data_IF_280104502488
#
_entry.id   IF_280104502488
#
_cell.length_a   1.000
_cell.length_b   1.000
_cell.length_c   1.000
_cell.angle_alpha   90.00
_cell.angle_beta   90.00
_cell.angle_gamma   90.00
#
_symmetry.space_group_name_H-M   'P 1'
#
loop_
_entity.id
_entity.type
_entity.pdbx_description
1 polymer ?
#
# COMPACT_ATOMS: atom_id res chain seq x y z
N UNK A 1 22.72 -10.86 -0.56
CA UNK A 1 21.76 -9.67 -1.29
C UNK A 1 20.73 -9.75 -0.27
N UNK A 2 20.64 -8.01 0.01
CA UNK A 2 19.44 -8.07 1.16
C UNK A 2 18.05 -8.22 0.34
N UNK A 3 17.40 -9.40 1.02
CA UNK A 3 15.94 -9.02 1.03
C UNK A 3 15.60 -7.69 0.99
N UNK A 4 15.44 -6.94 0.05
CA UNK A 4 14.09 -6.01 -0.21
C UNK A 4 13.04 -6.13 1.00
N UNK A 5 12.78 -5.57 2.08
CA UNK A 5 11.65 -5.94 2.76
C UNK A 5 10.67 -6.02 2.15
N UNK A 6 9.93 -6.73 2.05
CA UNK A 6 8.37 -6.73 0.83
C UNK A 6 7.25 -5.79 1.58
N UNK A 7 6.96 -4.84 0.72
CA UNK A 7 5.59 -4.44 0.99
C UNK A 7 4.67 -5.15 2.12
N UNK A 8 3.49 -5.01 2.66
CA UNK A 8 2.70 -5.43 3.66
C UNK A 8 1.48 -5.17 3.02
N UNK A 9 1.10 -6.12 1.88
CA UNK A 9 -0.60 -5.85 2.02
C UNK A 9 -1.59 -5.61 3.05
N UNK A 10 -1.24 -6.06 4.20
CA UNK A 10 -2.32 -6.31 5.43
C UNK A 10 -2.31 -4.87 5.51
N UNK A 11 -1.11 -3.68 5.28
CA UNK A 11 -0.89 -2.34 5.96
C UNK A 11 -2.02 -1.31 4.95
N UNK A 12 -1.82 -2.03 3.53
CA UNK A 12 -2.28 -1.29 2.70
C UNK A 12 -4.15 -1.50 2.86
N UNK A 13 -4.21 -2.76 3.02
CA UNK A 13 -5.79 -2.56 3.57
C UNK A 13 -6.28 -2.20 4.86
N UNK A 14 -5.16 -1.73 5.65
CA UNK A 14 -5.92 -1.37 6.76
C UNK A 14 -5.92 -0.05 6.65
N UNK A 15 -5.12 0.83 5.59
CA UNK A 15 -4.66 1.99 5.50
C UNK A 15 -6.24 2.56 4.24
N UNK A 16 -6.49 1.56 3.39
CA UNK A 16 -7.93 1.39 2.67
C UNK A 16 -9.17 1.84 3.98
N UNK A 17 -9.18 0.48 4.50
CA UNK A 17 -10.51 0.82 5.56
C UNK A 17 -10.56 1.69 6.38
N UNK A 18 -9.71 2.37 6.81
CA UNK A 18 -9.83 3.62 7.54
C UNK A 18 -9.92 4.80 6.72
N UNK A 19 -9.72 5.03 5.27
CA UNK A 19 -10.13 6.26 4.31
C UNK A 19 -11.73 5.79 3.82
N UNK A 20 -12.65 4.46 4.32
CA UNK A 20 -13.39 4.28 4.22
C UNK A 20 -13.65 3.80 2.60
N UNK A 21 -13.05 3.20 2.30
CA UNK A 21 -13.29 2.75 0.11
C UNK A 21 -13.29 1.27 0.56
N UNK A 22 -14.54 0.58 -0.31
CA UNK A 22 -14.26 -0.87 -0.59
C UNK A 22 -13.30 -1.07 -1.58
N UNK A 23 -12.96 -2.08 -1.88
CA UNK A 23 -12.00 -3.09 -2.66
C UNK A 23 -12.07 -2.31 -4.18
N UNK A 24 -13.39 -2.26 -4.69
CA UNK A 24 -13.65 -1.93 -5.66
C UNK A 24 -13.61 -0.21 -5.90
N UNK A 25 -14.00 0.59 -4.87
CA UNK A 25 -13.75 2.29 -5.08
C UNK A 25 -12.38 2.39 -4.95
N UNK A 26 -11.65 1.65 -4.34
CA UNK A 26 -10.27 2.30 -4.44
C UNK A 26 -9.34 1.67 -5.70
N UNK A 27 -9.79 0.53 -6.02
CA UNK A 27 -9.69 -0.14 -7.50
C UNK A 27 -9.84 1.24 -8.32
N UNK A 28 -11.01 1.50 -8.72
CA UNK A 28 -11.23 2.46 -9.83
C UNK A 28 -10.46 3.97 -9.36
N UNK A 29 -9.97 4.77 -8.32
CA UNK A 29 -9.24 5.49 -8.04
C UNK A 29 -7.51 5.10 -8.47
N UNK A 30 -7.60 4.26 -8.28
CA UNK A 30 -5.93 3.80 -8.88
C UNK A 30 -5.77 3.62 -9.93
N UNK A 31 -6.97 2.95 -10.40
CA UNK A 31 -6.80 2.29 -12.10
C UNK A 31 -6.47 1.23 -12.51
N UNK A 32 -6.50 0.16 -11.27
CA UNK A 32 -6.17 -1.28 -11.20
C UNK A 32 -7.95 -2.10 -11.21
N UNK A 33 -7.91 -3.64 -11.72
CA UNK A 33 -8.84 -4.06 -11.27
C UNK A 33 -9.06 -4.43 -9.39
N UNK A 34 -10.44 -4.71 -8.83
CA UNK A 34 -10.47 -5.10 -7.40
C UNK A 34 -9.79 -6.15 -7.10
N UNK A 35 -10.04 -7.20 -8.39
CA UNK A 35 -8.87 -8.24 -7.95
C UNK A 35 -7.64 -8.72 -7.67
N UNK A 36 -6.75 -7.48 -8.33
CA UNK A 36 -5.44 -6.59 -8.11
C UNK A 36 -5.41 -6.33 -6.69
N UNK A 37 -6.45 -5.32 -6.58
CA UNK A 37 -6.04 -4.81 -5.22
C UNK A 37 -6.63 -6.07 -3.92
N UNK A 38 -7.49 -7.11 -4.41
CA UNK A 38 -7.88 -8.53 -3.19
C UNK A 38 -6.11 -8.81 -3.14
N UNK A 39 -5.93 -8.97 -4.50
CA UNK A 39 -4.22 -10.02 -4.28
C UNK A 39 -3.08 -9.42 -3.62
N UNK A 40 -3.14 -8.26 -3.60
CA UNK A 40 -2.37 -7.12 -2.85
C UNK A 40 -2.64 -7.75 -1.44
N UNK A 41 -3.61 -7.40 -1.02
CA UNK A 41 -4.53 -7.04 0.30
C UNK A 41 -4.15 -8.80 0.72
N UNK A 42 -4.39 -9.53 -0.01
CA UNK A 42 -3.52 -11.17 0.67
C UNK A 42 -2.33 -11.64 0.21
N UNK A 43 -2.09 -10.73 0.01
CA UNK A 43 -0.19 -10.84 -0.01
C UNK A 43 0.21 -12.14 -1.27
N UNK A 44 -0.52 -12.10 -2.08
CA UNK A 44 -0.17 -13.34 -2.99
C UNK A 44 0.89 -13.17 -3.77
N UNK A 45 1.90 -14.03 -3.40
CA UNK A 45 3.15 -14.11 -3.86
C UNK A 45 3.61 -13.44 -5.21
N UNK A 46 3.33 -13.82 -6.59
CA UNK A 46 3.33 -13.61 -7.81
C UNK A 46 2.84 -11.65 -7.82
N UNK A 47 1.73 -11.40 -7.19
CA UNK A 47 1.32 -10.14 -7.09
C UNK A 47 2.48 -9.24 -6.29
N UNK A 48 2.97 -9.32 -5.20
CA UNK A 48 3.88 -9.20 -4.18
C UNK A 48 5.14 -8.81 -4.89
N UNK A 49 5.60 -9.82 -6.04
CA UNK A 49 7.18 -9.93 -6.10
C UNK A 49 7.22 -8.53 -7.67
N UNK A 50 5.60 -8.58 -8.18
CA UNK A 50 5.49 -8.00 -9.33
C UNK A 50 5.11 -6.04 -9.10
N UNK A 51 4.34 -5.68 -7.68
CA UNK A 51 3.59 -4.94 -7.31
C UNK A 51 4.75 -3.45 -7.93
N UNK A 52 4.53 -2.19 -8.71
CA UNK A 52 5.59 -1.10 -9.06
C UNK A 52 5.05 -0.09 -8.09
N UNK A 53 6.21 0.37 -7.79
CA UNK A 53 6.04 1.50 -6.76
C UNK A 53 4.96 2.47 -7.23
N UNK A 54 4.44 2.75 -8.37
CA UNK A 54 3.61 3.41 -8.30
C UNK A 54 2.42 3.21 -8.03
N UNK A 55 1.76 1.82 -8.23
CA UNK A 55 0.44 1.38 -7.65
C UNK A 55 0.28 1.85 -5.68
N UNK A 56 1.98 1.59 -5.33
CA UNK A 56 1.48 1.49 -3.47
C UNK A 56 1.58 3.48 -3.56
N UNK A 57 2.44 4.29 -4.48
CA UNK A 57 1.97 5.72 -4.22
C UNK A 57 1.12 6.65 -4.46
N UNK A 58 0.18 5.74 -5.38
CA UNK A 58 -1.03 5.93 -5.28
C UNK A 58 -2.32 5.71 -4.46
N UNK A 59 -1.92 4.30 -4.27
CA UNK A 59 -2.99 3.97 -3.14
C UNK A 59 -2.54 4.44 -1.81
N UNK A 60 -1.35 5.19 -1.48
CA UNK A 60 -0.76 5.80 -0.45
C UNK A 60 -1.77 7.75 -0.60
N UNK A 61 -1.73 7.74 -1.79
CA UNK A 61 -2.16 9.49 -1.83
C UNK A 61 -3.66 9.41 -2.02
N UNK A 62 -4.36 8.30 -2.03
CA UNK A 62 -6.12 8.22 -2.16
C UNK A 62 -6.06 8.70 -0.87
N UNK A 63 -6.06 6.96 -0.08
CA UNK A 63 -6.11 6.97 1.10
C UNK A 63 -5.56 8.52 1.96
N UNK A 64 -4.28 8.59 2.09
CA UNK A 64 -3.93 9.43 3.27
C UNK A 64 -4.43 11.05 3.10
N UNK A 65 -5.80 11.23 2.43
CA UNK A 65 -6.30 12.18 2.52
C UNK A 65 -7.73 12.02 3.59
N UNK A 66 -7.65 11.22 3.67
CA UNK A 66 -8.96 10.48 5.33
C UNK A 66 -8.24 9.75 6.46
N UNK A 67 -6.85 9.36 5.95
CA UNK A 67 -6.23 8.80 7.15
C UNK A 67 -5.72 9.55 8.46
N UNK A 68 -5.64 9.15 9.72
CA UNK A 68 -5.09 10.13 10.70
C UNK A 68 -3.39 10.56 10.46
N UNK A 69 -3.03 11.41 11.72
CA UNK A 69 -2.00 11.74 11.39
C UNK A 69 -0.56 10.30 12.05
N UNK A 70 -1.01 9.61 12.83
CA UNK A 70 -0.16 8.69 13.39
C UNK A 70 -0.15 7.76 11.92
N UNK A 71 -1.04 7.10 11.33
CA UNK A 71 -1.58 6.38 10.38
C UNK A 71 -0.87 6.92 9.18
N UNK A 72 -0.04 8.06 9.15
CA UNK A 72 1.04 8.66 8.08
C UNK A 72 2.06 8.75 8.46
N UNK A 73 2.14 8.97 9.55
CA UNK A 73 3.55 8.74 10.32
C UNK A 73 4.40 7.10 10.24
N UNK A 74 3.44 6.17 10.67
CA UNK A 74 3.57 4.87 10.84
C UNK A 74 4.03 4.42 8.66
N UNK A 75 2.95 4.57 8.14
CA UNK A 75 2.96 4.25 6.91
C UNK A 75 4.20 4.87 6.22
N UNK A 76 4.65 6.15 6.35
CA UNK A 76 5.50 6.80 5.45
C UNK A 76 7.04 6.24 6.18
N UNK A 77 7.18 5.92 7.19
CA UNK A 77 8.75 5.05 7.80
C UNK A 77 8.64 3.72 6.98
N UNK A 78 7.30 2.81 6.91
CA UNK A 78 7.22 1.78 6.29
C UNK A 78 7.28 1.58 4.91
N UNK A 79 7.05 2.81 3.89
CA UNK A 79 7.54 3.10 3.33
C UNK A 79 9.10 3.41 2.57
N UNK A 80 9.07 4.19 3.40
CA UNK A 80 10.87 4.21 3.31
C UNK A 80 11.84 3.27 3.60
N UNK A 81 11.32 2.56 5.05
CA UNK A 81 12.58 1.22 5.11
C UNK A 81 11.68 -0.12 3.74
N UNK A 82 10.84 0.03 3.09
CA UNK A 82 10.80 -0.84 1.98
C UNK A 82 11.33 -0.26 0.37
N UNK A 83 11.76 0.85 0.46
CA UNK A 83 12.45 1.75 -0.54
C UNK A 83 14.27 1.94 0.14
N UNK A 84 14.53 1.45 1.19
CA UNK A 84 15.80 1.04 1.57
C UNK A 84 16.41 2.56 1.76
N UNK A 85 15.34 3.68 2.02
CA UNK A 85 15.74 4.84 2.60
C UNK A 85 15.56 4.77 4.04
N UNK A 86 16.56 4.62 4.92
CA UNK A 86 16.65 4.54 6.11
C UNK A 86 16.27 6.24 6.77
N UNK A 87 15.55 6.55 7.55
CA UNK A 87 15.51 7.67 8.07
C UNK A 87 15.72 7.42 9.71
N UNK A 88 17.05 7.51 10.06
CA UNK A 88 17.67 7.69 11.28
C UNK A 88 16.72 8.09 12.29
#
# INVERSE_FOLDING_TARGET
MSRRKQFSGVQLKALRKEAGFTQGELAIRIGISRETVSAIENEKPETMSNIGVEIISKWWTVCRQKASQQTRETFFSSIMDYFGFNLS
#
